data_IF_738269956560
#
_entry.id   IF_738269956560
#
_cell.length_a   1.000
_cell.length_b   1.000
_cell.length_c   1.000
_cell.angle_alpha   90.00
_cell.angle_beta   90.00
_cell.angle_gamma   90.00
#
_symmetry.space_group_name_H-M   'P 1'
#
loop_
_entity.id
_entity.type
_entity.pdbx_description
1 polymer ?
#
# COMPACT_ATOMS: atom_id res chain seq x y z
N UNK A 1 42.83 -37.89 -13.14
CA UNK A 1 43.41 -38.61 -14.29
C UNK A 1 43.02 -37.84 -15.32
N UNK A 2 43.88 -37.40 -16.16
CA UNK A 2 43.36 -36.36 -17.01
C UNK A 2 42.03 -36.85 -18.35
N UNK A 3 40.95 -36.63 -18.18
CA UNK A 3 39.70 -36.69 -18.91
C UNK A 3 40.31 -36.91 -20.76
N UNK A 4 41.34 -35.39 -20.79
CA UNK A 4 41.43 -35.60 -22.37
C UNK A 4 42.29 -37.10 -22.71
N UNK A 5 42.65 -37.76 -21.51
CA UNK A 5 43.72 -39.31 -21.98
C UNK A 5 42.82 -40.15 -21.96
N UNK A 6 41.30 -40.02 -21.35
CA UNK A 6 40.08 -41.00 -21.34
C UNK A 6 39.75 -40.74 -22.69
N UNK A 7 39.38 -39.59 -23.14
CA UNK A 7 38.70 -39.29 -24.37
C UNK A 7 39.59 -39.41 -25.62
N UNK A 8 40.95 -39.43 -24.95
CA UNK A 8 42.23 -39.88 -26.58
C UNK A 8 41.74 -41.38 -26.93
N UNK A 9 42.12 -42.35 -25.75
CA UNK A 9 41.92 -43.52 -25.60
C UNK A 9 40.51 -44.21 -25.92
N UNK A 10 39.64 -44.18 -25.76
CA UNK A 10 38.37 -43.94 -26.22
C UNK A 10 37.69 -43.41 -27.77
N UNK A 11 38.87 -42.37 -28.49
CA UNK A 11 38.51 -42.31 -29.46
C UNK A 11 39.17 -43.19 -30.25
N UNK A 12 40.68 -43.62 -29.84
CA UNK A 12 41.36 -44.04 -30.48
C UNK A 12 40.82 -45.66 -30.63
N UNK A 13 40.15 -46.48 -29.49
CA UNK A 13 39.66 -47.77 -29.62
C UNK A 13 38.29 -47.72 -29.60
N UNK A 14 37.65 -46.52 -30.43
CA UNK A 14 36.08 -46.37 -31.33
C UNK A 14 36.51 -45.98 -32.86
N UNK A 15 37.68 -45.75 -33.15
CA UNK A 15 38.62 -45.38 -34.64
C UNK A 15 38.69 -46.76 -35.50
N UNK A 16 38.07 -47.62 -34.69
CA UNK A 16 38.42 -49.24 -35.51
C UNK A 16 40.10 -49.31 -35.68
N UNK A 17 41.01 -49.01 -35.26
CA UNK A 17 42.92 -49.22 -35.00
C UNK A 17 42.59 -50.63 -34.61
N UNK A 18 41.74 -51.08 -34.07
CA UNK A 18 42.20 -52.47 -33.40
C UNK A 18 41.76 -53.55 -34.30
N UNK A 19 40.68 -53.04 -35.34
CA UNK A 19 40.00 -54.24 -36.15
C UNK A 19 41.08 -54.05 -37.60
N UNK A 20 41.34 -52.49 -37.93
CA UNK A 20 42.52 -52.47 -39.06
C UNK A 20 44.04 -52.95 -39.06
N UNK A 21 44.57 -53.15 -37.71
CA UNK A 21 45.64 -53.87 -37.64
C UNK A 21 44.89 -55.77 -37.48
N UNK A 22 44.22 -56.24 -37.48
CA UNK A 22 43.56 -57.31 -37.49
C UNK A 22 43.76 -57.42 -38.86
N UNK A 23 43.26 -56.70 -39.69
CA UNK A 23 42.98 -57.12 -41.21
C UNK A 23 44.30 -57.21 -42.04
N UNK A 24 45.59 -56.02 -41.60
CA UNK A 24 46.53 -55.71 -42.11
C UNK A 24 47.70 -56.79 -41.32
N UNK A 25 47.27 -57.73 -40.84
CA UNK A 25 47.48 -59.28 -40.04
C UNK A 25 47.14 -60.16 -41.05
N UNK A 26 46.07 -60.60 -41.18
CA UNK A 26 44.87 -61.76 -42.34
C UNK A 26 45.81 -61.43 -43.57
N UNK A 27 45.78 -61.07 -44.40
CA UNK A 27 46.19 -60.69 -45.54
C UNK A 27 47.67 -61.20 -45.58
N UNK A 28 48.54 -60.54 -45.16
CA UNK A 28 50.05 -61.61 -45.41
C UNK A 28 49.94 -62.80 -44.79
N UNK A 29 49.27 -63.00 -43.66
CA UNK A 29 49.20 -64.64 -43.56
C UNK A 29 48.56 -65.39 -44.68
N UNK A 30 47.24 -65.15 -45.63
CA UNK A 30 46.61 -65.42 -46.29
C UNK A 30 47.74 -65.87 -47.54
N UNK A 31 48.40 -64.77 -48.17
CA UNK A 31 49.19 -63.94 -48.92
C UNK A 31 50.41 -64.90 -48.55
N UNK A 32 51.07 -65.23 -47.33
CA UNK A 32 51.90 -66.71 -46.89
C UNK A 32 51.33 -68.05 -47.64
N UNK A 33 50.30 -68.46 -46.68
CA UNK A 33 49.57 -69.65 -47.08
C UNK A 33 49.21 -69.90 -48.41
N UNK A 34 49.05 -69.07 -49.54
CA UNK A 34 48.93 -69.65 -51.15
C UNK A 34 50.50 -69.90 -51.43
N UNK A 35 51.70 -69.11 -50.93
CA UNK A 35 52.85 -69.80 -51.28
C UNK A 35 53.26 -71.17 -50.81
N UNK A 36 53.03 -70.98 -49.47
CA UNK A 36 53.64 -72.63 -48.79
C UNK A 36 52.20 -73.06 -48.54
N UNK A 37 51.60 -74.02 -48.88
CA UNK A 37 51.03 -74.95 -48.71
C UNK A 37 50.97 -76.04 -47.30
N UNK A 38 52.04 -76.12 -47.25
CA UNK A 38 52.73 -76.85 -46.05
C UNK A 38 52.94 -76.53 -44.51
N UNK A 39 52.67 -74.87 -44.97
CA UNK A 39 51.93 -74.05 -43.67
C UNK A 39 50.70 -74.37 -43.35
N UNK A 40 49.75 -74.67 -43.89
CA UNK A 40 48.55 -74.38 -43.82
C UNK A 40 48.15 -74.37 -42.64
N UNK A 41 48.24 -76.02 -41.51
CA UNK A 41 48.16 -76.73 -40.59
C UNK A 41 48.68 -75.14 -39.02
N UNK A 42 49.07 -74.40 -39.64
CA UNK A 42 49.75 -73.47 -38.73
C UNK A 42 48.98 -72.03 -39.12
N UNK A 43 48.78 -71.88 -40.08
CA UNK A 43 48.47 -70.81 -40.00
C UNK A 43 46.95 -70.22 -40.32
N UNK A 44 46.19 -71.54 -41.09
CA UNK A 44 44.57 -71.80 -41.43
C UNK A 44 43.81 -71.43 -40.09
N UNK A 45 44.64 -72.03 -38.77
CA UNK A 45 43.50 -71.75 -37.26
C UNK A 45 43.68 -69.94 -36.58
N UNK A 46 44.54 -69.63 -37.69
CA UNK A 46 45.07 -68.27 -36.64
C UNK A 46 44.40 -67.43 -37.55
N UNK A 47 44.16 -67.43 -38.86
CA UNK A 47 43.39 -67.06 -39.74
C UNK A 47 42.04 -66.92 -39.55
N UNK A 48 41.71 -68.16 -39.15
CA UNK A 48 39.98 -68.37 -38.41
C UNK A 48 39.67 -67.49 -37.44
N UNK A 49 40.57 -67.94 -36.23
CA UNK A 49 40.33 -66.93 -34.99
C UNK A 49 40.54 -64.97 -34.77
N UNK A 50 41.83 -64.90 -36.26
CA UNK A 50 41.06 -63.78 -36.61
C UNK A 50 40.05 -62.68 -37.42
N UNK A 51 39.50 -63.84 -38.06
CA UNK A 51 38.11 -63.38 -38.72
C UNK A 51 37.29 -63.75 -37.96
N UNK A 52 36.91 -64.83 -37.26
CA UNK A 52 35.68 -64.41 -35.83
C UNK A 52 36.20 -63.68 -35.07
N UNK A 53 37.28 -62.93 -34.40
CA UNK A 53 37.23 -61.71 -33.29
C UNK A 53 36.60 -60.74 -34.42
N UNK A 54 37.08 -60.20 -35.91
CA UNK A 54 36.58 -59.09 -36.89
C UNK A 54 34.74 -59.29 -36.58
N UNK A 55 34.34 -60.75 -36.88
CA UNK A 55 33.07 -60.99 -36.99
C UNK A 55 32.22 -60.02 -36.11
N UNK A 56 33.06 -60.86 -34.61
CA UNK A 56 32.24 -60.41 -33.41
C UNK A 56 32.35 -58.82 -33.20
N UNK A 57 33.52 -58.22 -33.53
CA UNK A 57 33.78 -56.68 -33.24
C UNK A 57 32.41 -56.09 -34.32
N UNK A 58 31.96 -56.82 -35.70
CA UNK A 58 31.12 -56.02 -36.64
C UNK A 58 29.92 -55.92 -36.01
N UNK A 59 29.57 -57.13 -35.49
CA UNK A 59 28.47 -57.31 -34.93
C UNK A 59 28.43 -56.59 -33.59
N UNK A 60 29.31 -56.42 -32.71
CA UNK A 60 28.90 -55.25 -31.54
C UNK A 60 28.52 -53.85 -32.43
N UNK A 61 29.47 -53.21 -33.21
CA UNK A 61 29.73 -52.00 -33.67
C UNK A 61 28.37 -51.90 -34.32
N UNK A 62 27.38 -52.67 -35.16
CA UNK A 62 25.99 -52.66 -35.39
C UNK A 62 24.71 -52.66 -34.35
N UNK A 63 25.16 -53.28 -33.36
CA UNK A 63 24.19 -53.30 -32.09
C UNK A 63 24.59 -51.96 -31.16
N UNK A 64 26.22 -51.76 -30.89
CA UNK A 64 26.36 -50.50 -30.36
C UNK A 64 25.71 -48.74 -31.35
N UNK A 65 26.06 -49.10 -32.65
CA UNK A 65 25.50 -47.99 -33.51
C UNK A 65 23.41 -48.17 -33.76
N UNK A 66 22.79 -49.29 -33.18
CA UNK A 66 21.81 -48.93 -32.83
C UNK A 66 21.52 -48.36 -31.51
N UNK A 67 21.68 -48.73 -30.26
CA UNK A 67 21.98 -48.52 -29.24
C UNK A 67 21.90 -46.93 -28.76
N UNK A 68 23.26 -46.61 -29.57
CA UNK A 68 23.47 -45.16 -29.70
C UNK A 68 22.19 -44.10 -30.30
N UNK A 69 21.45 -45.15 -31.63
CA UNK A 69 20.35 -44.19 -31.97
C UNK A 69 19.05 -44.38 -31.16
N UNK A 70 18.83 -45.02 -30.39
CA UNK A 70 17.62 -45.07 -29.73
C UNK A 70 17.95 -44.01 -28.12
N UNK A 71 19.33 -43.90 -27.89
CA UNK A 71 19.61 -42.85 -26.87
C UNK A 71 19.56 -41.63 -27.46
N UNK A 72 20.08 -41.16 -28.51
CA UNK A 72 19.36 -39.86 -29.44
C UNK A 72 18.34 -39.82 -29.12
N UNK A 73 17.31 -40.89 -29.41
CA UNK A 73 15.89 -40.37 -29.67
C UNK A 73 15.11 -39.97 -28.05
N UNK A 74 15.94 -40.75 -26.77
CA UNK A 74 15.64 -41.03 -25.91
C UNK A 74 15.85 -39.76 -25.34
N UNK A 75 17.09 -39.20 -25.75
CA UNK A 75 17.61 -37.73 -25.11
C UNK A 75 16.89 -36.56 -25.81
N UNK A 76 16.19 -36.82 -27.40
CA UNK A 76 15.52 -35.54 -27.52
C UNK A 76 14.06 -35.28 -26.76
N UNK A 77 13.46 -36.63 -26.38
CA UNK A 77 12.17 -36.65 -26.03
C UNK A 77 12.45 -35.83 -24.14
N UNK A 78 13.76 -36.05 -24.11
CA UNK A 78 14.11 -35.62 -22.54
C UNK A 78 14.26 -33.99 -22.49
N UNK A 79 14.77 -33.57 -23.37
CA UNK A 79 15.14 -32.20 -23.55
C UNK A 79 13.61 -31.38 -23.93
N UNK A 80 12.77 -32.10 -24.53
CA UNK A 80 11.27 -31.36 -24.60
C UNK A 80 10.48 -31.37 -23.20
N UNK A 81 10.80 -32.48 -23.05
CA UNK A 81 10.43 -32.66 -21.10
C UNK A 81 10.44 -31.38 -20.24
N UNK A 82 12.04 -31.15 -20.70
CA UNK A 82 12.85 -30.28 -19.74
C UNK A 82 12.25 -28.69 -20.79
N UNK A 83 12.18 -28.72 -21.71
CA UNK A 83 11.35 -27.64 -22.14
C UNK A 83 9.91 -27.08 -21.75
N UNK A 84 9.25 -28.03 -21.99
CA UNK A 84 8.09 -27.92 -21.17
C UNK A 84 7.91 -27.66 -20.07
N UNK A 85 8.52 -27.95 -19.00
CA UNK A 85 9.26 -28.13 -17.58
C UNK A 85 9.14 -26.33 -17.19
N UNK A 86 10.33 -26.41 -17.99
CA UNK A 86 10.64 -24.96 -17.46
C UNK A 86 9.77 -23.89 -18.21
N UNK A 87 9.34 -23.94 -19.33
CA UNK A 87 7.61 -23.06 -19.90
C UNK A 87 6.30 -23.04 -18.41
N UNK A 88 6.17 -23.80 -18.06
CA UNK A 88 5.35 -24.28 -17.14
C UNK A 88 5.34 -23.51 -15.83
N UNK A 89 6.99 -23.87 -15.08
CA UNK A 89 7.85 -22.92 -14.36
C UNK A 89 7.61 -21.46 -14.33
N UNK A 90 7.93 -21.63 -15.25
CA UNK A 90 8.04 -19.68 -15.97
C UNK A 90 6.05 -19.02 -15.71
N UNK A 91 5.63 -19.98 -16.36
CA UNK A 91 4.06 -19.37 -16.23
C UNK A 91 3.88 -19.23 -14.78
N UNK A 92 3.61 -20.63 -13.80
CA UNK A 92 3.67 -20.77 -12.14
C UNK A 92 4.30 -19.54 -11.84
N UNK A 93 5.67 -19.06 -11.98
CA UNK A 93 6.13 -17.78 -11.38
C UNK A 93 5.19 -16.63 -11.70
N UNK A 94 5.34 -16.37 -13.12
CA UNK A 94 4.40 -14.68 -12.98
C UNK A 94 2.81 -14.79 -12.66
N UNK A 95 2.51 -16.01 -12.86
CA UNK A 95 1.22 -15.83 -11.44
C UNK A 95 1.54 -15.63 -9.80
N UNK A 96 2.61 -16.28 -9.59
CA UNK A 96 2.63 -16.07 -8.09
C UNK A 96 3.26 -14.75 -7.52
N UNK A 97 4.13 -14.20 -8.81
CA UNK A 97 4.66 -12.57 -8.63
C UNK A 97 3.22 -12.08 -8.76
N UNK A 98 2.20 -12.02 -9.82
CA UNK A 98 1.06 -11.27 -9.21
C UNK A 98 0.59 -11.42 -8.67
N UNK A 99 0.03 -12.30 -7.78
CA UNK A 99 -0.63 -12.86 -6.65
C UNK A 99 0.43 -11.89 -5.55
N UNK A 100 1.76 -12.13 -5.35
CA UNK A 100 2.49 -11.59 -4.34
C UNK A 100 2.18 -9.41 -4.36
N UNK A 101 1.65 -9.04 -5.63
CA UNK A 101 1.48 -7.77 -5.90
C UNK A 101 0.06 -7.35 -5.29
N UNK A 102 -0.54 -8.43 -5.13
CA UNK A 102 -2.62 -8.15 -4.69
C UNK A 102 -1.84 -8.43 -3.37
N UNK A 103 -1.06 -9.33 -2.92
CA UNK A 103 -0.81 -9.62 -1.20
C UNK A 103 -0.17 -8.05 -0.42
N UNK A 104 0.54 -7.84 -1.51
CA UNK A 104 1.24 -6.53 -0.91
C UNK A 104 0.00 -5.15 -0.75
N UNK A 105 -0.82 -5.33 -1.70
CA UNK A 105 -1.73 -4.25 -1.58
C UNK A 105 -2.64 -4.44 -0.79
N UNK A 106 -3.26 -6.00 -0.51
CA UNK A 106 -3.93 -6.10 0.88
C UNK A 106 -3.55 -5.54 1.97
N UNK A 107 -2.55 -6.03 1.95
CA UNK A 107 -1.50 -5.62 3.35
C UNK A 107 -1.66 -4.20 3.84
N UNK A 108 -0.98 -3.15 2.86
CA UNK A 108 -0.83 -2.11 2.62
C UNK A 108 -2.19 -1.12 3.01
N UNK A 109 -3.59 -1.43 2.59
CA UNK A 109 -4.66 -1.49 2.91
C UNK A 109 -4.94 -1.52 3.82
N UNK A 110 -4.62 -3.09 4.76
CA UNK A 110 -4.63 -3.39 5.71
C UNK A 110 -4.45 -2.45 6.90
N UNK A 111 -3.16 -1.81 6.82
CA UNK A 111 -2.19 -1.23 7.65
C UNK A 111 -2.73 0.38 7.67
N UNK A 112 -3.44 0.89 7.18
CA UNK A 112 -4.36 1.98 6.46
C UNK A 112 -5.87 1.91 6.79
N UNK A 113 -6.48 0.93 7.09
CA UNK A 113 -8.11 0.30 7.89
C UNK A 113 -7.27 0.57 9.28
N UNK A 114 -6.01 -0.01 9.65
CA UNK A 114 -6.04 0.09 11.10
C UNK A 114 -5.34 1.38 11.72
N UNK A 115 -4.63 2.44 10.75
CA UNK A 115 -4.93 3.55 11.46
C UNK A 115 -5.69 4.49 10.95
N UNK A 116 -6.68 4.55 10.31
CA UNK A 116 -8.21 4.86 10.11
C UNK A 116 -9.13 5.32 11.64
N UNK A 117 -9.01 3.43 11.72
CA UNK A 117 -9.76 2.67 13.28
C UNK A 117 -8.77 3.65 14.73
N UNK A 118 -7.47 3.43 14.40
CA UNK A 118 -6.96 4.13 15.21
C UNK A 118 -7.23 5.37 15.75
N UNK A 119 -7.51 6.01 14.91
CA UNK A 119 -7.43 7.37 14.88
C UNK A 119 -9.38 7.65 15.17
N UNK A 120 -10.72 7.14 14.64
CA UNK A 120 -11.87 7.07 15.23
C UNK A 120 -12.19 6.42 16.34
N UNK A 121 -10.94 5.33 17.20
CA UNK A 121 -11.48 5.16 18.31
C UNK A 121 -10.45 5.85 19.50
N UNK A 122 -9.46 7.13 18.69
CA UNK A 122 -9.20 8.09 19.75
C UNK A 122 -10.19 9.34 20.06
N UNK A 123 -11.64 9.36 19.33
CA UNK A 123 -12.17 10.20 19.04
C UNK A 123 -13.28 9.88 20.38
N UNK A 124 -13.89 10.58 20.77
CA UNK A 124 -15.23 9.96 21.98
C UNK A 124 -16.46 9.95 21.34
N UNK A 125 -17.43 8.79 21.95
CA UNK A 125 -18.49 8.24 21.34
C UNK A 125 -19.38 9.05 20.49
N UNK A 126 -19.88 9.02 19.36
CA UNK A 126 -20.96 9.60 18.83
C UNK A 126 -22.18 9.59 19.95
N UNK A 127 -22.48 8.41 20.64
CA UNK A 127 -23.64 8.24 21.91
C UNK A 127 -23.31 9.21 22.80
N UNK A 128 -22.05 9.33 23.47
CA UNK A 128 -21.81 9.82 24.37
C UNK A 128 -22.14 11.69 23.98
N UNK A 129 -21.07 12.06 23.08
CA UNK A 129 -21.29 13.04 22.55
C UNK A 129 -22.32 13.43 21.81
N UNK A 130 -23.41 13.09 21.77
CA UNK A 130 -25.08 13.48 21.50
C UNK A 130 -25.15 13.57 22.88
N UNK A 131 -25.18 12.49 23.63
CA UNK A 131 -25.80 13.02 25.22
C UNK A 131 -25.14 14.25 25.83
N UNK A 132 -24.31 14.64 25.64
CA UNK A 132 -23.41 15.93 26.09
C UNK A 132 -23.94 17.23 25.61
N UNK A 133 -24.21 16.96 24.19
CA UNK A 133 -24.86 17.87 23.57
C UNK A 133 -25.81 18.49 23.74
N UNK A 134 -27.27 17.12 23.97
CA UNK A 134 -28.39 16.96 24.62
C UNK A 134 -28.31 17.91 25.91
N UNK A 135 -27.64 17.64 26.97
CA UNK A 135 -27.61 18.29 27.99
C UNK A 135 -27.02 19.62 28.07
N UNK A 136 -26.17 20.26 27.09
CA UNK A 136 -26.02 21.54 26.73
C UNK A 136 -26.75 22.46 26.29
N UNK A 137 -27.49 21.75 25.28
CA UNK A 137 -28.93 22.21 24.69
C UNK A 137 -29.87 22.99 26.12
N UNK A 138 -30.48 21.72 26.97
CA UNK A 138 -30.90 22.27 28.00
C UNK A 138 -30.58 22.73 29.27
N UNK A 139 -29.08 23.14 29.57
CA UNK A 139 -28.80 23.81 29.97
C UNK A 139 -28.89 25.00 29.66
N UNK A 140 -28.67 25.50 28.34
CA UNK A 140 -28.80 26.92 27.89
C UNK A 140 -29.87 27.21 27.63
N UNK A 141 -31.10 26.55 27.53
CA UNK A 141 -32.51 26.66 27.82
C UNK A 141 -33.08 26.99 28.68
N UNK A 142 -32.42 26.60 30.05
CA UNK A 142 -32.71 26.81 31.14
C UNK A 142 -32.25 28.63 31.86
N UNK A 143 -30.91 28.50 31.13
CA UNK A 143 -30.20 29.65 31.40
C UNK A 143 -30.75 30.86 30.70
N UNK A 144 -31.58 30.30 29.31
CA UNK A 144 -32.17 31.90 28.88
C UNK A 144 -33.01 31.88 29.25
N UNK A 145 -34.05 30.76 29.96
CA UNK A 145 -35.04 31.13 30.45
C UNK A 145 -35.23 32.19 32.06
N UNK A 146 -33.89 31.76 32.60
CA UNK A 146 -33.39 31.79 33.68
C UNK A 146 -33.11 34.10 33.30
N UNK A 147 -32.34 33.97 32.44
CA UNK A 147 -32.23 35.30 31.44
C UNK A 147 -33.69 36.30 31.78
N UNK A 148 -34.37 35.63 30.40
CA UNK A 148 -35.65 36.48 30.45
C UNK A 148 -36.22 36.60 31.85
N UNK A 149 -36.73 35.80 32.79
CA UNK A 149 -37.60 35.90 34.20
C UNK A 149 -36.24 37.31 34.62
N UNK A 150 -34.98 37.25 34.94
CA UNK A 150 -34.34 38.24 35.37
C UNK A 150 -34.56 39.96 34.69
N UNK A 151 -34.57 39.70 33.51
CA UNK A 151 -35.16 40.37 32.77
C UNK A 151 -36.20 41.44 32.62
N UNK A 152 -37.07 40.81 32.72
CA UNK A 152 -38.21 41.26 33.71
C UNK A 152 -38.60 41.96 34.87
N UNK A 153 -38.31 41.03 35.70
CA UNK A 153 -37.87 41.42 37.04
C UNK A 153 -37.09 43.39 37.34
N UNK A 154 -36.22 43.23 36.35
CA UNK A 154 -35.06 44.73 36.36
C UNK A 154 -36.19 45.51 34.97
N UNK A 155 -36.69 45.19 34.04
CA UNK A 155 -38.36 45.77 33.87
C UNK A 155 -38.86 46.51 35.03
N UNK A 156 -39.42 45.67 35.50
CA UNK A 156 -40.24 46.04 36.59
C UNK A 156 -39.90 47.25 37.89
N UNK A 157 -38.16 46.95 38.19
CA UNK A 157 -37.65 47.77 39.11
C UNK A 157 -37.70 49.35 38.23
N UNK A 158 -37.29 49.27 36.78
CA UNK A 158 -37.41 50.48 36.15
C UNK A 158 -39.03 50.90 36.31
N UNK A 159 -39.45 50.55 35.90
CA UNK A 159 -40.80 50.92 36.07
C UNK A 159 -41.47 51.46 37.07
N UNK A 160 -41.09 50.69 38.40
CA UNK A 160 -41.26 51.49 39.95
C UNK A 160 -40.28 52.31 40.58
N UNK A 161 -38.95 52.19 40.07
CA UNK A 161 -38.06 53.29 40.16
C UNK A 161 -38.71 55.06 39.28
N UNK A 162 -39.15 54.59 37.38
CA UNK A 162 -39.69 55.72 37.00
C UNK A 162 -41.23 56.56 38.22
N UNK A 163 -41.79 55.27 38.25
CA UNK A 163 -42.84 55.70 39.19
C UNK A 163 -42.77 56.44 40.34
N UNK A 164 -41.71 56.04 41.11
CA UNK A 164 -41.23 57.03 42.48
C UNK A 164 -40.50 58.09 41.89
N UNK A 165 -40.12 58.36 40.86
CA UNK A 165 -39.03 59.61 40.25
C UNK A 165 -40.29 60.57 39.88
N UNK A 166 -41.49 60.43 39.13
CA UNK A 166 -42.45 60.88 38.81
C UNK A 166 -43.24 61.42 40.40
N UNK A 167 -43.34 60.70 41.25
CA UNK A 167 -44.02 60.91 42.93
C UNK A 167 -43.12 62.19 43.57
N UNK A 168 -41.75 61.49 43.34
CA UNK A 168 -40.72 62.99 43.85
C UNK A 168 -40.80 63.96 43.41
N UNK A 169 -40.68 64.12 41.74
CA UNK A 169 -40.33 65.54 41.01
C UNK A 169 -42.12 66.35 41.62
N UNK A 170 -43.47 65.39 41.66
CA UNK A 170 -44.58 66.17 42.31
C UNK A 170 -44.29 66.66 43.65
N UNK A 171 -43.61 65.75 44.20
CA UNK A 171 -43.55 66.36 46.02
C UNK A 171 -42.56 67.63 45.84
N UNK A 172 -41.41 67.24 45.04
CA UNK A 172 -40.19 68.32 44.96
C UNK A 172 -41.40 69.93 44.65
N UNK A 173 -42.32 69.71 43.66
CA UNK A 173 -42.88 70.90 42.94
C UNK A 173 -43.77 70.94 43.88
N UNK A 174 -44.63 70.45 44.80
CA UNK A 174 -45.40 70.83 45.92
C UNK A 174 -45.19 71.28 47.07
N UNK A 175 -43.76 71.33 46.76
CA UNK A 175 -42.44 72.10 47.98
C UNK A 175 -42.54 72.91 47.44
N UNK A 176 -42.06 73.46 46.64
CA UNK A 176 -41.62 74.47 45.48
C UNK A 176 -43.26 75.61 45.87
N UNK A 177 -43.96 74.76 45.08
CA UNK A 177 -45.30 75.27 45.47
C UNK A 177 -45.82 75.87 46.53
N UNK A 178 -45.21 75.01 47.67
CA UNK A 178 -45.42 75.32 49.14
C UNK A 178 -44.38 76.97 49.89
N UNK A 179 -43.51 76.92 49.69
CA UNK A 179 -42.02 77.78 49.80
C UNK A 179 -43.05 78.96 49.00
N UNK A 180 -43.56 79.03 48.23
CA UNK A 180 -44.26 80.12 47.25
C UNK A 180 -45.32 80.78 47.46
N UNK A 181 -46.19 79.98 48.47
CA UNK A 181 -47.41 80.28 49.12
C UNK A 181 -46.79 80.94 50.77
N UNK A 182 -45.95 80.60 50.97
CA UNK A 182 -45.40 81.39 51.93
C UNK A 182 -44.71 82.76 52.08
N UNK A 183 -44.15 82.89 50.78
CA UNK A 183 -43.97 84.39 50.38
C UNK A 183 -45.05 84.97 49.88
N UNK A 184 -46.23 84.66 49.81
CA UNK A 184 -47.17 85.65 48.80
C UNK A 184 -48.09 85.90 50.38
N UNK A 185 -47.99 86.18 51.56
CA UNK A 185 -48.50 86.60 52.49
C UNK A 185 -48.18 88.21 52.97
N UNK A 186 -46.60 88.56 52.14
CA UNK A 186 -46.13 90.01 52.69
C UNK A 186 -45.79 90.56 51.65
N UNK A 187 -46.49 91.16 50.67
CA UNK A 187 -46.83 93.02 49.64
C UNK A 187 -47.38 93.47 50.24
N UNK A 188 -47.21 95.04 50.44
CA UNK A 188 -46.71 95.57 48.99
C UNK A 188 -45.97 96.70 49.62
N UNK A 189 -44.87 97.41 49.47
CA UNK A 189 -44.42 99.14 49.38
C UNK A 189 -42.78 98.79 48.65
N UNK A 190 -42.64 100.18 48.29
CA UNK A 190 -41.33 100.23 46.48
C UNK A 190 -40.19 100.89 46.95
N UNK A 191 -39.75 100.75 45.71
CA UNK A 191 -39.12 101.61 44.48
C UNK A 191 -37.52 102.08 45.63
N UNK A 192 -36.72 102.40 44.60
CA UNK A 192 -35.99 102.14 43.21
C UNK A 192 -35.19 102.73 42.84
N UNK A 193 -34.65 101.81 41.59
CA UNK A 193 -33.89 102.29 40.76
C UNK A 193 -33.64 101.97 39.05
N UNK A 194 -34.61 102.68 38.19
CA UNK A 194 -34.58 102.34 37.05
C UNK A 194 -33.54 102.67 36.15
N UNK A 195 -32.85 101.37 35.23
CA UNK A 195 -32.20 101.58 33.88
C UNK A 195 -31.84 100.90 32.97
N UNK A 196 -32.65 99.75 32.01
CA UNK A 196 -32.48 100.40 31.09
C UNK A 196 -31.45 100.89 30.15
N UNK A 197 -30.88 100.05 29.19
CA UNK A 197 -31.36 98.81 27.87
C UNK A 197 -30.25 98.82 26.96
N UNK A 198 -30.05 97.50 25.73
CA UNK A 198 -31.27 96.96 24.96
C UNK A 198 -30.69 95.62 24.53
N UNK A 199 -31.61 94.82 23.62
CA UNK A 199 -31.68 93.64 22.49
C UNK A 199 -30.36 93.95 21.61
N UNK A 200 -30.29 92.54 21.09
CA UNK A 200 -30.68 91.83 19.61
C UNK A 200 -30.26 90.13 20.25
N UNK A 201 -30.70 88.82 20.19
CA UNK A 201 -31.57 88.26 18.76
C UNK A 201 -30.34 88.47 17.54
N UNK A 202 -30.56 86.88 16.78
CA UNK A 202 -31.28 86.03 16.61
C UNK A 202 -30.57 84.83 16.31
N UNK A 203 -30.88 83.57 16.00
CA UNK A 203 -31.18 81.96 15.16
C UNK A 203 -30.00 81.39 15.94
N UNK A 204 -30.07 79.85 15.23
CA UNK A 204 -31.44 79.51 15.11
C UNK A 204 -30.44 77.90 13.80
N UNK A 205 -31.37 76.99 14.11
CA UNK A 205 -31.28 75.49 13.38
C UNK A 205 -29.65 74.73 13.56
N UNK A 206 -29.55 73.52 13.63
CA UNK A 206 -28.74 72.98 13.94
C UNK A 206 -28.93 71.02 14.35
#
# INVERSE_FOLDING_TARGET
MNDICVIRKLVADGDGAGDDRRYAIILPMILRLMKDPSSAQSSVPRILKHLEAAETAMKKQILVARMNQIQLDEYKVLSKQIEESIERSASELEVAKHEQVIAKGHRKNKEEYELMAKMINALPSRLETNQKLENVKRELELQHERQRKLEAQLSDRKNTLHALNIILNDITRSLQDADESYETSSEESPNDNNSTQRNHETMGDG
#
